data_IF_680295707857
#
_entry.id   IF_680295707857
#
_cell.length_a   1.000
_cell.length_b   1.000
_cell.length_c   1.000
_cell.angle_alpha   90.00
_cell.angle_beta   90.00
_cell.angle_gamma   90.00
#
_symmetry.space_group_name_H-M   'P 1'
#
loop_
_entity.id
_entity.type
_entity.pdbx_description
1 polymer ?
#
# COMPACT_ATOMS: atom_id res chain seq x y z
N UNK A 1 16.21 -6.32 13.78
CA UNK A 1 15.24 -5.80 14.06
C UNK A 1 15.38 -4.54 14.50
N UNK A 2 14.38 -3.38 13.78
CA UNK A 2 14.63 -2.12 14.04
C UNK A 2 14.64 -0.91 15.51
N UNK A 3 15.43 -1.24 16.78
CA UNK A 3 15.09 -0.63 17.95
C UNK A 3 14.33 0.63 18.22
N UNK A 4 14.33 0.97 16.51
CA UNK A 4 13.49 2.03 16.44
C UNK A 4 12.10 2.11 16.34
N UNK A 5 11.53 0.82 16.18
CA UNK A 5 10.33 0.17 15.92
C UNK A 5 8.67 0.81 16.89
N UNK A 6 8.49 1.93 17.13
CA UNK A 6 7.42 2.27 17.58
C UNK A 6 6.43 1.61 16.72
N UNK A 7 5.29 0.95 17.16
CA UNK A 7 3.92 0.98 16.36
C UNK A 7 2.63 2.27 15.93
N UNK A 8 3.81 3.52 15.99
CA UNK A 8 3.07 4.66 16.09
C UNK A 8 2.54 4.92 14.53
N UNK A 9 1.49 4.85 13.98
CA UNK A 9 0.94 4.61 12.52
C UNK A 9 1.57 6.57 12.15
N UNK A 10 1.60 7.06 12.94
CA UNK A 10 2.12 8.41 12.08
C UNK A 10 3.56 8.47 12.12
N UNK A 11 4.32 7.73 13.28
CA UNK A 11 5.76 7.99 12.60
C UNK A 11 5.80 7.14 11.48
N UNK A 12 5.23 5.97 10.86
CA UNK A 12 5.66 5.63 9.93
C UNK A 12 4.69 6.03 8.59
N UNK A 13 3.41 6.55 8.44
CA UNK A 13 3.14 7.69 7.51
C UNK A 13 3.78 9.27 7.52
N UNK A 14 4.49 9.40 8.48
CA UNK A 14 5.42 10.20 8.02
C UNK A 14 6.84 9.81 7.20
N UNK A 15 7.28 8.65 7.34
CA UNK A 15 8.22 8.48 7.01
C UNK A 15 7.65 8.01 5.24
N UNK A 16 6.69 7.07 5.13
CA UNK A 16 6.33 6.86 3.98
C UNK A 16 5.83 8.41 3.15
N UNK A 17 5.65 9.30 3.69
CA UNK A 17 5.39 10.30 2.81
C UNK A 17 6.61 11.10 2.47
N UNK A 18 7.42 10.97 3.03
CA UNK A 18 9.24 11.80 2.88
C UNK A 18 9.85 10.52 1.56
N UNK A 19 9.60 8.96 1.73
CA UNK A 19 9.79 8.12 0.80
C UNK A 19 9.31 8.58 -0.39
N UNK A 20 7.66 8.60 -0.22
CA UNK A 20 6.77 9.28 -1.54
C UNK A 20 7.69 10.56 -2.27
N UNK A 21 7.88 11.22 -2.04
CA UNK A 21 8.43 12.92 -2.24
C UNK A 21 9.52 12.49 -3.19
N UNK A 22 10.63 11.68 -2.60
CA UNK A 22 11.68 11.66 -2.53
C UNK A 22 11.31 10.88 -3.91
N UNK A 23 10.96 9.80 -4.24
CA UNK A 23 10.44 8.94 -5.77
C UNK A 23 9.81 9.98 -6.61
N UNK A 24 9.23 11.00 -6.17
CA UNK A 24 7.98 11.92 -6.85
C UNK A 24 9.58 12.79 -7.32
N UNK A 25 10.67 13.55 -7.07
CA UNK A 25 11.49 13.79 -6.81
C UNK A 25 12.85 13.70 -8.00
N UNK A 26 12.75 11.88 -7.62
CA UNK A 26 13.62 11.47 -8.93
C UNK A 26 13.25 10.96 -10.31
N UNK A 27 11.80 11.38 -10.32
CA UNK A 27 11.08 11.12 -11.42
C UNK A 27 10.41 9.71 -11.88
N UNK A 28 10.12 9.27 -10.67
CA UNK A 28 9.44 7.85 -10.32
C UNK A 28 8.35 8.24 -10.24
N UNK A 29 7.25 7.29 -10.92
CA UNK A 29 5.87 7.43 -11.24
C UNK A 29 5.29 6.64 -9.77
N UNK A 30 5.39 7.29 -8.63
CA UNK A 30 4.75 6.47 -7.51
C UNK A 30 3.26 6.93 -7.40
N UNK A 31 2.31 5.93 -6.62
CA UNK A 31 1.47 6.09 -6.44
C UNK A 31 0.78 5.74 -5.34
N UNK A 32 0.50 6.06 -4.68
CA UNK A 32 -0.53 5.82 -2.96
C UNK A 32 -1.51 5.49 -2.86
N UNK A 33 -2.17 4.33 -3.22
CA UNK A 33 -2.99 3.50 -2.67
C UNK A 33 -3.79 3.28 -1.83
N UNK A 34 -4.79 3.53 -1.02
CA UNK A 34 -5.72 3.24 0.16
C UNK A 34 -6.44 1.95 0.30
N UNK A 35 -5.50 1.18 0.96
CA UNK A 35 -6.09 -0.11 1.73
C UNK A 35 -6.83 -0.52 2.88
N UNK A 36 -8.72 -0.88 1.92
CA UNK A 36 -9.48 -0.62 2.94
C UNK A 36 -9.25 -2.19 3.42
N UNK A 37 -9.30 -2.47 4.89
CA UNK A 37 -9.50 -4.17 5.03
C UNK A 37 -10.65 -4.65 4.58
N UNK A 38 -11.84 -4.09 4.48
CA UNK A 38 -13.28 -4.86 4.37
C UNK A 38 -13.13 -5.14 2.88
N UNK A 39 -12.70 -4.36 1.78
CA UNK A 39 -12.33 -4.20 0.77
C UNK A 39 -11.55 -5.55 0.21
N UNK A 40 -9.85 -5.51 0.65
CA UNK A 40 -9.10 -6.10 0.62
C UNK A 40 -9.49 -7.75 1.35
N UNK A 41 -10.19 -8.03 1.75
CA UNK A 41 -11.07 -9.08 2.65
C UNK A 41 -11.66 -9.82 1.78
N UNK A 42 -12.55 -9.06 0.93
CA UNK A 42 -13.58 -9.65 0.21
C UNK A 42 -13.02 -10.10 -0.99
N UNK A 43 -11.76 -9.14 -1.82
CA UNK A 43 -11.26 -9.38 -3.13
C UNK A 43 -10.26 -11.03 -2.83
N UNK A 44 -9.82 -10.53 -1.53
CA UNK A 44 -9.03 -11.68 -1.00
C UNK A 44 -10.04 -13.22 -1.24
N UNK A 45 -10.96 -13.37 -0.53
CA UNK A 45 -11.81 -14.28 -0.79
C UNK A 45 -12.31 -14.67 -2.48
N UNK A 46 -12.70 -13.48 -2.90
CA UNK A 46 -13.27 -13.87 -4.36
C UNK A 46 -11.88 -14.15 -4.93
N UNK A 47 -10.87 -14.31 -4.85
CA UNK A 47 -9.27 -14.48 -5.62
C UNK A 47 -8.92 -15.76 -5.29
N UNK A 48 -9.37 -16.72 -4.18
CA UNK A 48 -8.96 -17.51 -3.02
C UNK A 48 -7.43 -17.51 -2.73
N UNK A 49 -7.00 -16.11 -2.49
CA UNK A 49 -5.43 -15.40 -1.87
C UNK A 49 -5.83 -15.85 -0.30
N UNK A 50 -4.49 -16.28 0.08
CA UNK A 50 -4.22 -16.39 1.46
C UNK A 50 -3.99 -14.27 2.22
N UNK A 51 -3.99 -14.21 3.24
CA UNK A 51 -3.70 -12.85 4.05
C UNK A 51 -1.83 -12.41 4.07
N UNK A 52 -1.14 -12.39 2.97
CA UNK A 52 0.21 -12.47 2.66
C UNK A 52 0.64 -11.33 2.11
N UNK A 53 1.87 -11.19 1.90
CA UNK A 53 2.60 -9.91 1.10
C UNK A 53 2.41 -10.03 0.20
N UNK A 54 2.17 -11.18 -0.63
CA UNK A 54 1.85 -10.90 -1.80
C UNK A 54 0.50 -10.91 -2.38
N UNK A 55 -0.53 -11.12 -1.75
CA UNK A 55 -1.90 -10.50 -2.37
C UNK A 55 -1.93 -9.33 -1.55
N UNK A 56 -1.42 -8.61 -0.79
CA UNK A 56 -1.06 -7.18 -0.37
C UNK A 56 -0.91 -6.36 -1.59
N UNK A 57 0.45 -7.12 -2.30
CA UNK A 57 0.89 -6.18 -3.36
C UNK A 57 0.06 -6.42 -4.21
N UNK A 58 -0.88 -8.00 -4.79
CA UNK A 58 -1.58 -7.79 -5.95
C UNK A 58 -3.07 -6.99 -5.67
N UNK A 59 -3.36 -6.80 -4.38
CA UNK A 59 -4.82 -6.19 -4.61
C UNK A 59 -4.11 -4.18 -4.39
N UNK A 60 -3.14 -3.88 -4.03
CA UNK A 60 -2.57 -2.65 -4.48
C UNK A 60 -2.28 -2.25 -5.65
N UNK A 61 -1.41 -3.07 -6.42
CA UNK A 61 -1.64 -3.09 -8.23
C UNK A 61 -3.12 -3.16 -8.61
N UNK A 62 -3.86 -4.06 -8.30
CA UNK A 62 -5.43 -4.00 -8.87
C UNK A 62 -6.34 -2.80 -8.64
N UNK A 63 -5.89 -2.19 -7.18
CA UNK A 63 -6.65 -1.09 -6.47
C UNK A 63 -6.18 0.52 -7.27
N UNK A 64 -4.65 0.53 -7.42
CA UNK A 64 -3.97 1.68 -8.54
C UNK A 64 -5.07 1.38 -10.04
N UNK A 65 -5.06 0.05 -10.72
CA UNK A 65 -5.81 0.56 -11.96
C UNK A 65 -6.94 0.63 -12.09
N UNK A 66 -7.75 0.31 -10.74
CA UNK A 66 -9.50 0.91 -10.70
C UNK A 66 -9.40 2.45 -10.05
N UNK A 67 -8.19 3.44 -10.12
CA UNK A 67 -7.81 4.55 -9.99
C UNK A 67 -7.92 5.52 -11.05
N UNK A 68 -6.82 4.73 -12.01
CA UNK A 68 -6.70 5.36 -13.39
C UNK A 68 -7.80 5.49 -14.21
N UNK A 69 -8.77 4.65 -13.79
CA UNK A 69 -10.14 4.31 -14.87
C UNK A 69 -10.93 5.89 -14.78
N UNK A 70 -10.53 6.20 -13.55
CA UNK A 70 -11.73 7.54 -13.26
C UNK A 70 -10.83 8.80 -13.80
#
# INVERSE_FOLDING_TARGET
MDPGFQPDYQHWLRRMDTTFERLKEAGVNAVKVEIRPDEFDEWRKATGRGVDTHARAAYAAFAAMRMDLH
#
